data_IF_214163070048
#
_entry.id   IF_214163070048
#
_cell.length_a   1.000
_cell.length_b   1.000
_cell.length_c   1.000
_cell.angle_alpha   90.00
_cell.angle_beta   90.00
_cell.angle_gamma   90.00
#
_symmetry.space_group_name_H-M   'P 1'
#
loop_
_entity.id
_entity.type
_entity.pdbx_description
1 polymer ?
#
# COMPACT_ATOMS: atom_id res chain seq x y z
N UNK A 1 7.02 4.51 -13.59
CA UNK A 1 6.34 5.49 -13.25
C UNK A 1 4.98 6.05 -13.57
N UNK A 2 4.15 6.31 -12.75
CA UNK A 2 3.14 6.38 -13.29
C UNK A 2 2.20 7.31 -12.08
N UNK A 3 1.02 7.79 -12.43
CA UNK A 3 0.25 8.47 -11.17
C UNK A 3 -1.47 7.78 -11.51
N UNK A 4 -1.87 7.55 -9.88
CA UNK A 4 -2.93 6.91 -9.90
C UNK A 4 -4.25 7.69 -8.87
N UNK A 5 -5.32 7.56 -9.32
CA UNK A 5 -6.39 7.66 -8.49
C UNK A 5 -6.93 6.85 -7.39
N UNK A 6 -6.72 6.78 -6.21
CA UNK A 6 -7.00 5.69 -5.55
C UNK A 6 -8.38 6.34 -4.73
N UNK A 7 -9.01 5.03 -4.37
CA UNK A 7 -10.08 5.00 -3.46
C UNK A 7 -9.72 5.18 -1.88
N UNK A 8 -9.36 5.17 -0.86
CA UNK A 8 -9.12 5.16 0.84
C UNK A 8 -10.54 5.56 1.27
N UNK A 9 -10.64 4.28 2.06
CA UNK A 9 -11.38 4.16 3.42
C UNK A 9 -10.62 3.83 4.73
N UNK A 10 -11.03 4.15 5.60
CA UNK A 10 -10.93 4.49 7.55
C UNK A 10 -11.62 4.52 7.77
N UNK A 11 -11.64 3.53 9.30
CA UNK A 11 -12.26 2.76 9.78
C UNK A 11 -11.99 2.98 10.92
N UNK A 12 -11.62 3.82 12.19
CA UNK A 12 -11.25 4.19 13.62
C UNK A 12 -12.22 3.60 14.70
N UNK A 13 -12.20 2.47 15.27
CA UNK A 13 -12.88 2.64 16.55
C UNK A 13 -11.96 2.64 18.13
N UNK A 14 -12.77 3.16 18.78
CA UNK A 14 -12.02 3.25 20.34
C UNK A 14 -13.14 2.83 20.97
N UNK A 15 -12.51 1.80 21.95
CA UNK A 15 -13.05 1.50 23.20
C UNK A 15 -12.34 1.47 24.60
N UNK A 16 -12.67 1.46 25.71
CA UNK A 16 -12.26 1.37 26.79
C UNK A 16 -11.84 -0.24 27.25
N UNK A 17 -10.79 -0.06 27.67
CA UNK A 17 -9.45 -1.60 28.19
C UNK A 17 -8.28 -1.31 29.05
N UNK A 18 -8.84 -1.95 30.02
CA UNK A 18 -8.10 -1.65 31.36
C UNK A 18 -7.77 -0.40 31.56
N UNK A 19 -8.26 0.62 31.92
CA UNK A 19 -8.31 1.60 32.43
C UNK A 19 -7.95 2.65 31.07
N UNK A 20 -7.68 2.05 29.92
CA UNK A 20 -6.93 3.24 29.02
C UNK A 20 -7.80 2.87 27.82
N UNK A 21 -7.59 4.11 27.00
CA UNK A 21 -8.03 3.45 25.27
C UNK A 21 -7.54 2.94 24.93
N UNK A 22 -7.98 1.46 24.30
CA UNK A 22 -7.71 0.84 23.39
C UNK A 22 -8.00 1.39 21.54
N UNK A 23 -7.49 1.05 20.40
CA UNK A 23 -7.59 1.69 19.53
C UNK A 23 -7.87 0.42 18.22
N UNK A 24 -8.57 0.40 17.38
CA UNK A 24 -8.67 -0.29 16.09
C UNK A 24 -9.21 0.57 15.34
N UNK A 25 -8.10 0.58 13.96
CA UNK A 25 -7.84 1.25 12.80
C UNK A 25 -7.76 0.03 11.70
N UNK A 26 -8.71 0.25 10.75
CA UNK A 26 -8.66 -0.56 9.37
C UNK A 26 -8.24 0.46 8.10
N UNK A 27 -7.70 0.51 7.41
CA UNK A 27 -7.17 1.22 6.30
C UNK A 27 -7.44 0.74 5.19
N UNK A 28 -8.02 0.50 3.91
CA UNK A 28 -8.14 0.04 2.84
C UNK A 28 -8.50 0.93 1.60
N UNK A 29 -7.01 0.75 0.98
CA UNK A 29 -6.93 1.21 -0.57
C UNK A 29 -7.37 1.03 -1.68
N UNK A 30 -7.75 1.00 -2.77
CA UNK A 30 -7.85 0.27 -4.18
C UNK A 30 -7.33 1.72 -5.26
N UNK A 31 -6.87 1.15 -6.34
CA UNK A 31 -6.48 2.12 -6.92
C UNK A 31 -7.60 2.18 -8.04
N UNK A 32 -8.17 3.43 -8.48
CA UNK A 32 -9.11 2.81 -9.16
C UNK A 32 -9.15 3.17 -11.29
N UNK A 33 -7.85 4.18 -11.11
CA UNK A 33 -7.58 4.43 -12.19
C UNK A 33 -6.07 5.12 -11.93
N UNK A 34 -5.69 5.00 -13.51
CA UNK A 34 -4.08 5.79 -13.78
C UNK A 34 -3.45 5.93 -15.11
N UNK A 35 -2.46 6.43 -14.78
CA UNK A 35 -1.55 6.06 -16.11
C UNK A 35 0.08 6.33 -15.73
N UNK A 36 0.47 4.57 -16.47
CA UNK A 36 1.53 3.94 -15.86
C UNK A 36 2.28 4.54 -16.96
N UNK A 37 3.77 4.44 -16.87
CA UNK A 37 4.52 4.59 -18.10
C UNK A 37 4.97 2.84 -18.12
N UNK A 38 5.26 1.87 -18.94
CA UNK A 38 5.56 0.69 -19.30
C UNK A 38 5.87 0.70 -20.72
N UNK A 39 7.39 0.45 -21.00
CA UNK A 39 7.96 0.05 -22.30
C UNK A 39 6.98 -1.34 -23.19
N UNK A 40 6.58 -1.07 -24.87
CA UNK A 40 5.84 -1.94 -24.78
C UNK A 40 7.27 -3.56 -25.25
N UNK A 41 6.61 -4.35 -25.17
CA UNK A 41 7.48 -5.96 -24.87
C UNK A 41 7.96 -5.82 -26.50
N UNK A 42 9.55 -5.52 -26.95
CA UNK A 42 10.54 -5.92 -27.45
C UNK A 42 10.97 -4.51 -27.99
N UNK A 43 10.33 -3.31 -27.03
CA UNK A 43 10.87 -2.07 -27.42
C UNK A 43 12.34 -2.15 -26.75
N UNK A 44 13.76 -1.75 -26.63
CA UNK A 44 14.55 -1.38 -25.69
C UNK A 44 14.72 -0.18 -25.70
N UNK A 45 15.16 0.81 -24.63
CA UNK A 45 15.33 1.86 -23.83
C UNK A 45 15.97 2.81 -24.70
N UNK A 46 16.87 2.58 -25.53
CA UNK A 46 17.57 3.14 -26.64
C UNK A 46 16.52 3.68 -27.81
N UNK A 47 15.82 2.91 -28.19
CA UNK A 47 14.63 2.64 -29.14
C UNK A 47 13.76 4.16 -29.03
N UNK A 48 13.08 4.11 -27.62
CA UNK A 48 12.29 5.21 -26.78
C UNK A 48 12.86 6.27 -26.42
N UNK A 49 14.53 6.60 -26.39
CA UNK A 49 14.90 7.61 -25.32
C UNK A 49 16.26 8.41 -27.04
N UNK A 50 16.74 7.61 -27.80
CA UNK A 50 17.33 7.95 -28.30
C UNK A 50 16.77 8.22 -30.25
N UNK A 51 15.85 7.10 -30.52
CA UNK A 51 15.50 6.97 -31.58
C UNK A 51 14.44 7.57 -31.69
N UNK A 52 13.45 8.06 -30.61
CA UNK A 52 12.30 8.98 -30.35
C UNK A 52 11.03 8.43 -30.89
N UNK A 53 10.76 6.85 -30.91
CA UNK A 53 9.74 5.70 -31.21
C UNK A 53 9.37 5.80 -29.78
N UNK A 54 8.34 6.98 -29.65
CA UNK A 54 7.48 7.49 -28.16
C UNK A 54 6.13 6.45 -28.12
N UNK A 55 6.05 5.87 -29.50
CA UNK A 55 4.58 5.49 -29.25
C UNK A 55 4.05 4.56 -28.58
N UNK A 56 2.94 4.46 -27.60
CA UNK A 56 2.33 3.42 -26.70
C UNK A 56 2.69 2.99 -25.27
N UNK A 57 3.89 4.02 -25.38
CA UNK A 57 4.61 4.29 -23.26
C UNK A 57 3.67 4.44 -22.62
N UNK A 58 2.87 5.43 -22.90
CA UNK A 58 2.10 5.61 -21.64
C UNK A 58 0.37 4.90 -21.35
N UNK A 59 0.35 3.80 -20.80
CA UNK A 59 -0.64 3.00 -20.54
C UNK A 59 -1.75 3.34 -19.82
N UNK A 60 -3.09 3.16 -19.91
CA UNK A 60 -3.91 3.99 -18.99
C UNK A 60 -4.17 2.66 -18.16
N UNK A 61 -4.31 2.89 -16.73
CA UNK A 61 -3.98 1.81 -15.69
C UNK A 61 -5.18 1.79 -15.20
N UNK A 62 -6.14 0.40 -14.96
CA UNK A 62 -7.52 0.88 -14.37
C UNK A 62 -8.24 -0.85 -13.95
N UNK A 63 -8.82 -0.57 -13.14
CA UNK A 63 -8.79 -2.23 -11.96
C UNK A 63 -8.68 -3.60 -12.78
N UNK A 64 -9.42 -3.66 -13.89
CA UNK A 64 -9.07 -4.75 -14.68
C UNK A 64 -7.74 -4.95 -15.15
N UNK A 65 -7.11 -4.13 -15.69
CA UNK A 65 -5.50 -4.13 -16.11
C UNK A 65 -4.66 -3.94 -15.15
N UNK A 66 -4.50 -3.22 -13.97
CA UNK A 66 -3.87 -3.01 -12.95
C UNK A 66 -4.67 -3.08 -11.39
N UNK A 67 -5.17 -3.97 -11.21
CA UNK A 67 -5.75 -4.00 -10.07
C UNK A 67 -4.73 -4.15 -9.21
N UNK A 68 -5.16 -2.87 -7.94
CA UNK A 68 -4.19 -2.67 -7.00
C UNK A 68 -4.73 -2.50 -5.44
N UNK A 69 -4.77 -3.31 -4.63
CA UNK A 69 -5.90 -3.36 -3.21
C UNK A 69 -4.22 -3.67 -1.94
N UNK A 70 -4.85 -2.64 -0.86
CA UNK A 70 -3.85 -2.72 0.29
C UNK A 70 -5.32 -2.71 1.29
N UNK A 71 -4.84 -3.48 2.08
CA UNK A 71 -5.53 -3.73 3.30
C UNK A 71 -4.84 -3.23 4.49
N UNK A 72 -4.85 -2.98 5.48
CA UNK A 72 -3.84 -2.28 6.81
C UNK A 72 -4.75 -2.10 7.69
N UNK A 73 -4.83 -3.40 8.67
CA UNK A 73 -5.47 -3.44 9.94
C UNK A 73 -4.46 -3.37 11.16
N UNK A 74 -4.99 -2.34 11.87
CA UNK A 74 -3.69 -1.82 13.42
C UNK A 74 -4.34 -1.77 14.34
N UNK A 75 -3.89 -2.94 15.73
CA UNK A 75 -4.68 -2.76 17.08
C UNK A 75 -3.53 -1.95 18.17
N UNK A 76 -4.01 -1.28 18.66
CA UNK A 76 -3.51 -0.73 19.64
C UNK A 76 -4.20 -1.03 20.79
N UNK A 77 -3.36 -1.50 22.00
CA UNK A 77 -4.00 -2.37 23.42
C UNK A 77 -2.96 -1.57 24.12
N UNK A 78 -3.73 -1.02 25.30
CA UNK A 78 -2.89 -0.54 26.63
C UNK A 78 -2.78 -1.95 27.42
N UNK A 79 -1.18 -2.00 27.85
CA UNK A 79 -0.88 -3.29 28.59
C UNK A 79 0.66 -3.17 29.60
N UNK A 80 -0.51 -2.72 30.73
CA UNK A 80 0.50 -2.94 31.75
C UNK A 80 0.89 -1.00 31.72
N UNK A 81 0.89 -0.38 31.30
CA UNK A 81 1.97 1.01 31.64
C UNK A 81 3.15 1.08 30.19
N UNK A 82 2.59 -0.30 29.18
CA UNK A 82 3.07 0.06 27.71
C UNK A 82 1.73 0.29 27.00
N UNK A 83 2.28 -0.06 25.63
CA UNK A 83 0.82 0.27 24.48
C UNK A 83 1.81 -0.86 23.55
N UNK A 84 0.97 -1.76 23.22
CA UNK A 84 1.01 -2.91 22.04
C UNK A 84 0.58 -2.34 20.65
N UNK A 85 1.20 -2.58 19.87
CA UNK A 85 0.65 -2.35 18.51
C UNK A 85 1.06 -3.77 17.65
N UNK A 86 -0.47 -4.16 17.11
CA UNK A 86 -0.47 -4.96 16.38
C UNK A 86 -0.82 -4.66 15.00
N UNK A 87 -0.26 -4.50 14.01
CA UNK A 87 -0.56 -4.54 12.80
C UNK A 87 -0.34 -5.65 11.51
N UNK A 88 -1.13 -5.29 10.26
CA UNK A 88 -1.35 -6.72 9.12
C UNK A 88 -1.60 -5.28 8.15
N UNK A 89 -0.33 -5.88 7.22
CA UNK A 89 -0.52 -5.21 6.14
C UNK A 89 -0.65 -6.38 4.89
N UNK A 90 -1.73 -6.02 4.18
CA UNK A 90 -2.20 -6.93 3.07
C UNK A 90 -1.94 -6.07 1.81
N UNK A 91 -1.04 -6.08 0.61
CA UNK A 91 -1.22 -5.66 -0.49
C UNK A 91 -0.42 -6.60 -1.56
N UNK A 92 -1.81 -6.28 -2.55
CA UNK A 92 -1.64 -6.90 -3.67
C UNK A 92 -1.87 -6.26 -4.79
N UNK A 93 -0.63 -6.34 -5.85
CA UNK A 93 -0.30 -5.74 -6.83
C UNK A 93 -0.05 -6.30 -8.15
N UNK A 94 -1.14 -6.21 -8.73
CA UNK A 94 -1.04 -6.15 -10.46
C UNK A 94 -0.94 -5.56 -11.52
N UNK A 95 0.19 -5.61 -12.50
CA UNK A 95 0.01 -4.98 -13.70
C UNK A 95 0.34 -5.94 -15.25
N UNK A 96 -0.88 -5.69 -15.92
CA UNK A 96 -0.25 -6.03 -17.37
C UNK A 96 -0.61 -4.85 -18.46
N UNK A 97 0.88 -4.35 -19.08
CA UNK A 97 0.84 -3.14 -19.39
C UNK A 97 1.97 -3.76 -20.71
N UNK A 98 1.49 -2.91 -21.85
CA UNK A 98 2.74 -3.35 -22.54
C UNK A 98 3.13 -5.07 -23.32
N UNK A 99 2.36 -5.96 -23.13
CA UNK A 99 2.75 -6.85 -22.96
C UNK A 99 3.05 -7.33 -21.34
N UNK A 100 3.97 -6.91 -21.06
CA UNK A 100 4.22 -7.35 -19.37
C UNK A 100 3.40 -7.87 -18.28
N UNK A 101 3.20 -8.82 -17.92
CA UNK A 101 2.82 -9.11 -16.41
C UNK A 101 3.64 -9.10 -15.27
N UNK A 102 2.94 -8.29 -14.33
CA UNK A 102 3.30 -8.30 -13.17
C UNK A 102 3.01 -9.07 -12.46
N UNK A 103 2.94 -9.19 -10.95
CA UNK A 103 2.65 -9.40 -9.79
C UNK A 103 3.35 -9.66 -8.87
N UNK A 104 2.58 -9.00 -7.90
CA UNK A 104 3.39 -8.56 -6.35
C UNK A 104 2.32 -9.04 -5.55
N UNK A 105 2.25 -9.89 -4.49
CA UNK A 105 2.17 -10.31 -3.31
C UNK A 105 3.02 -9.67 -2.24
N UNK A 106 2.46 -9.37 -1.34
CA UNK A 106 2.99 -8.75 0.10
C UNK A 106 1.98 -9.19 1.48
N UNK A 107 2.54 -9.75 2.44
CA UNK A 107 1.71 -9.77 3.38
C UNK A 107 2.67 -9.29 5.12
N UNK A 108 2.55 -8.22 5.61
CA UNK A 108 3.59 -7.84 6.61
C UNK A 108 2.72 -7.57 7.88
N UNK A 109 2.99 -8.38 9.01
CA UNK A 109 2.58 -8.54 10.31
C UNK A 109 3.77 -7.32 10.40
N UNK A 110 2.96 -6.69 11.85
CA UNK A 110 4.09 -5.74 12.37
C UNK A 110 3.53 -6.12 13.65
N UNK A 111 5.04 -5.66 14.79
CA UNK A 111 4.51 -5.63 16.07
C UNK A 111 5.56 -4.67 16.45
N UNK A 112 4.87 -3.40 17.65
CA UNK A 112 5.22 -2.80 18.14
C UNK A 112 5.06 -2.41 19.57
N UNK A 113 6.06 -2.31 20.70
CA UNK A 113 6.00 -1.92 21.57
C UNK A 113 6.46 -0.67 22.32
N UNK A 114 5.75 0.21 22.68
CA UNK A 114 5.91 1.51 23.42
C UNK A 114 5.97 1.81 24.56
N UNK A 115 6.67 1.73 25.40
CA UNK A 115 6.72 2.11 26.92
C UNK A 115 7.21 3.19 27.41
N UNK A 116 6.41 4.10 28.37
CA UNK A 116 7.29 5.66 28.78
C UNK A 116 8.23 4.71 29.65
N UNK A 117 9.67 5.44 29.72
CA UNK A 117 10.83 4.90 30.56
C UNK A 117 11.22 6.55 31.67
N UNK A 118 10.52 6.69 32.71
CA UNK A 118 10.78 7.72 33.86
C UNK A 118 12.64 7.51 33.69
N UNK A 119 13.42 8.03 33.86
CA UNK A 119 14.07 7.68 34.34
C UNK A 119 14.29 8.86 35.76
N UNK A 120 14.50 8.66 36.53
CA UNK A 120 14.75 8.90 38.00
C UNK A 120 15.97 9.46 38.30
N UNK A 121 16.25 10.68 38.64
CA UNK A 121 17.48 11.10 39.09
C UNK A 121 17.91 10.90 40.64
#
# INVERSE_FOLDING_TARGET
>A
MGISLNASGLAEYRFPLFRQMASVRLSADMQLTGAQFSPEYGQSYYEIFSLGHTDGIIHFTHPGNCPTYRLRTTVNLPLAGARLTLGYEADVRQSKLGGLKRHAWRNQFVVGYTRYLKLLR
#
